data_IF_791273242642
#
_entry.id   IF_791273242642
#
_cell.length_a   1.000
_cell.length_b   1.000
_cell.length_c   1.000
_cell.angle_alpha   90.00
_cell.angle_beta   90.00
_cell.angle_gamma   90.00
#
_symmetry.space_group_name_H-M   'P 1'
#
loop_
_entity.id
_entity.type
_entity.pdbx_description
1 polymer ?
#
# COMPACT_ATOMS: atom_id res chain seq x y z
N UNK A 1 30.53 -31.07 -9.37
CA UNK A 1 29.14 -31.45 -9.66
C UNK A 1 28.24 -30.65 -9.98
N UNK A 2 27.89 -30.50 -11.88
CA UNK A 2 27.30 -29.72 -12.93
C UNK A 2 25.89 -29.87 -12.45
N UNK A 3 25.18 -28.75 -11.34
CA UNK A 3 23.54 -28.61 -11.81
C UNK A 3 23.15 -27.64 -12.70
N UNK A 4 22.55 -28.29 -13.79
CA UNK A 4 21.43 -27.88 -14.78
C UNK A 4 21.38 -26.15 -14.87
N UNK A 5 21.87 -25.49 -15.98
CA UNK A 5 21.18 -24.07 -16.06
C UNK A 5 20.28 -24.44 -17.02
N UNK A 6 19.09 -24.05 -16.51
CA UNK A 6 17.58 -23.88 -17.14
C UNK A 6 16.98 -22.75 -16.70
N UNK A 7 16.68 -21.53 -17.69
CA UNK A 7 15.55 -20.36 -17.22
C UNK A 7 14.21 -21.27 -17.07
N UNK A 8 13.50 -20.48 -16.33
CA UNK A 8 11.87 -20.85 -16.01
C UNK A 8 11.19 -21.23 -17.05
N UNK A 9 11.63 -20.27 -18.27
CA UNK A 9 10.92 -20.12 -19.62
C UNK A 9 11.32 -21.59 -20.42
N UNK A 10 12.09 -22.55 -19.98
CA UNK A 10 12.78 -23.44 -21.12
C UNK A 10 11.32 -25.17 -20.06
N UNK A 11 10.87 -24.86 -19.55
CA UNK A 11 9.59 -25.73 -18.97
C UNK A 11 8.63 -26.30 -19.79
N UNK A 12 8.25 -25.63 -20.73
CA UNK A 12 7.14 -25.50 -21.35
C UNK A 12 7.15 -26.57 -22.61
N UNK A 13 8.39 -27.68 -22.81
CA UNK A 13 8.72 -28.38 -23.85
C UNK A 13 8.96 -30.23 -23.31
N UNK A 14 8.52 -30.29 -22.20
CA UNK A 14 8.70 -31.42 -21.62
C UNK A 14 7.35 -32.16 -21.05
N UNK A 15 6.61 -32.07 -20.78
CA UNK A 15 5.24 -32.85 -20.54
C UNK A 15 4.16 -33.45 -21.70
N UNK A 16 4.25 -34.11 -22.80
CA UNK A 16 3.06 -34.41 -23.19
C UNK A 16 2.47 -35.57 -22.00
N UNK A 17 1.20 -34.85 -21.98
CA UNK A 17 0.51 -36.60 -21.31
C UNK A 17 -0.39 -36.76 -22.80
N UNK A 18 -0.18 -37.93 -22.56
CA UNK A 18 -0.52 -39.50 -22.87
C UNK A 18 -2.18 -39.55 -22.94
N UNK A 19 -2.86 -38.98 -23.65
CA UNK A 19 -4.35 -39.18 -24.55
C UNK A 19 -4.45 -40.25 -25.17
N UNK A 20 -4.41 -41.47 -24.73
CA UNK A 20 -5.71 -42.62 -24.78
C UNK A 20 -6.77 -42.34 -25.82
N UNK A 21 -6.56 -42.53 -27.08
CA UNK A 21 -7.88 -43.01 -28.03
C UNK A 21 -9.25 -43.46 -27.13
N UNK A 22 -10.00 -42.10 -28.00
CA UNK A 22 -11.42 -42.51 -28.33
C UNK A 22 -11.69 -41.75 -29.48
N UNK A 23 -12.42 -42.46 -30.62
CA UNK A 23 -12.58 -42.02 -32.16
C UNK A 23 -14.40 -41.65 -31.41
N UNK A 24 -14.55 -40.74 -32.81
CA UNK A 24 -16.26 -39.82 -32.12
C UNK A 24 -17.36 -39.99 -33.02
N UNK A 25 -17.86 -39.48 -31.87
CA UNK A 25 -19.62 -39.88 -32.34
C UNK A 25 -20.35 -38.42 -32.71
N UNK A 26 -20.64 -38.11 -33.83
CA UNK A 26 -21.60 -37.57 -34.33
C UNK A 26 -22.93 -37.23 -34.24
N UNK A 27 -24.00 -36.30 -33.68
CA UNK A 27 -25.57 -36.26 -34.18
C UNK A 27 -25.39 -34.78 -33.71
N UNK A 28 -25.95 -34.16 -34.80
CA UNK A 28 -26.87 -32.49 -35.12
C UNK A 28 -28.26 -33.06 -34.25
N UNK A 29 -28.30 -31.97 -34.28
CA UNK A 29 -29.49 -30.67 -34.61
C UNK A 29 -29.99 -30.14 -33.68
N UNK A 30 -30.06 -28.56 -34.32
CA UNK A 30 -31.15 -27.43 -34.13
C UNK A 30 -31.48 -26.64 -32.77
N UNK A 31 -32.13 -25.49 -33.09
CA UNK A 31 -31.79 -24.28 -31.81
C UNK A 31 -33.37 -24.00 -31.11
N UNK A 32 -33.57 -23.72 -30.32
CA UNK A 32 -34.98 -23.19 -29.40
C UNK A 32 -34.64 -22.11 -29.50
N UNK A 33 -35.41 -21.17 -30.06
CA UNK A 33 -36.12 -19.57 -29.53
C UNK A 33 -37.13 -19.73 -29.00
N UNK A 34 -36.93 -18.83 -27.65
CA UNK A 34 -38.35 -18.33 -27.18
C UNK A 34 -37.62 -17.40 -26.18
N UNK A 35 -38.34 -16.03 -26.95
CA UNK A 35 -38.51 -15.29 -25.87
C UNK A 35 -37.85 -14.14 -24.73
N UNK A 36 -37.46 -12.94 -24.93
CA UNK A 36 -37.31 -11.33 -24.14
C UNK A 36 -38.87 -11.27 -23.63
N UNK A 37 -38.65 -11.35 -22.69
CA UNK A 37 -39.23 -9.84 -21.71
C UNK A 37 -38.43 -9.24 -20.47
N UNK A 38 -38.41 -7.78 -21.37
CA UNK A 38 -37.37 -7.26 -20.78
C UNK A 38 -37.63 -6.65 -19.11
N UNK A 39 -36.68 -7.57 -18.41
CA UNK A 39 -36.26 -7.05 -17.15
C UNK A 39 -35.99 -6.17 -16.74
N UNK A 40 -36.64 -4.99 -15.75
CA UNK A 40 -36.59 -4.07 -15.46
C UNK A 40 -34.63 -4.40 -14.89
N UNK A 41 -33.58 -3.91 -15.43
CA UNK A 41 -32.40 -4.29 -14.76
C UNK A 41 -31.82 -3.11 -13.52
N UNK A 42 -31.68 -3.40 -12.66
CA UNK A 42 -31.34 -3.25 -11.38
C UNK A 42 -29.48 -2.88 -11.99
N UNK A 43 -29.41 -1.39 -12.33
CA UNK A 43 -27.86 -1.37 -12.12
C UNK A 43 -27.70 -1.89 -10.96
N UNK A 44 -26.57 -3.10 -11.35
CA UNK A 44 -25.57 -3.67 -10.32
C UNK A 44 -24.42 -3.14 -10.65
N UNK A 45 -23.90 -1.87 -9.72
CA UNK A 45 -22.76 -1.28 -9.92
C UNK A 45 -22.14 -2.08 -10.15
N UNK A 46 -21.29 -2.40 -11.31
CA UNK A 46 -20.29 -3.94 -11.33
C UNK A 46 -19.13 -3.68 -10.49
N UNK A 47 -19.25 -3.30 -9.57
CA UNK A 47 -17.51 -3.30 -8.47
C UNK A 47 -16.65 -4.19 -8.75
N UNK A 48 -14.91 -3.08 -9.24
CA UNK A 48 -14.01 -4.02 -9.46
C UNK A 48 -13.74 -4.55 -7.97
N UNK A 49 -13.60 -5.91 -7.04
CA UNK A 49 -12.82 -6.56 -6.45
C UNK A 49 -11.36 -6.42 -6.08
N UNK A 50 -10.66 -5.47 -5.19
CA UNK A 50 -9.50 -6.00 -5.20
C UNK A 50 -8.93 -6.69 -3.60
N UNK A 51 -8.47 -7.30 -3.52
CA UNK A 51 -7.99 -7.61 -2.45
C UNK A 51 -6.63 -7.41 -1.77
N UNK A 52 -6.27 -7.22 -0.58
CA UNK A 52 -4.86 -7.09 -0.45
C UNK A 52 -4.73 -8.80 0.73
N UNK A 53 -3.48 -8.88 0.59
CA UNK A 53 -3.55 -10.09 1.45
C UNK A 53 -2.11 -9.85 1.70
N UNK A 54 -1.51 -10.03 2.97
CA UNK A 54 -0.27 -9.70 3.43
C UNK A 54 0.48 -11.14 4.39
N UNK A 55 2.01 -11.14 4.11
CA UNK A 55 2.86 -12.18 4.91
C UNK A 55 2.35 -11.91 6.25
N UNK A 56 3.31 -12.58 7.05
CA UNK A 56 3.10 -12.76 8.31
C UNK A 56 4.14 -11.34 8.94
N UNK A 57 5.44 -11.19 8.12
CA UNK A 57 6.37 -10.54 8.36
C UNK A 57 6.16 -9.18 7.68
N UNK A 58 5.05 -8.69 7.47
CA UNK A 58 4.54 -7.31 7.54
C UNK A 58 3.68 -6.60 8.09
N UNK A 59 4.08 -5.27 9.10
CA UNK A 59 3.06 -4.96 9.71
C UNK A 59 1.98 -4.22 9.54
N UNK A 60 0.91 -5.01 10.60
CA UNK A 60 -0.34 -5.09 10.14
C UNK A 60 -0.87 -3.72 9.53
N UNK A 61 -0.39 -2.41 10.11
CA UNK A 61 -0.38 -0.55 10.03
C UNK A 61 0.14 -0.45 8.95
N UNK A 62 1.24 -1.14 8.13
CA UNK A 62 1.12 -0.79 7.03
C UNK A 62 -0.08 -1.13 5.99
N UNK A 63 -0.29 -2.11 5.83
CA UNK A 63 -1.54 -2.49 5.31
C UNK A 63 -2.80 -1.78 5.45
N UNK A 64 -2.82 -1.32 6.78
CA UNK A 64 -4.50 -0.32 7.27
C UNK A 64 -3.54 1.18 5.72
N UNK A 65 -2.41 1.78 6.69
CA UNK A 65 -2.29 3.07 5.80
C UNK A 65 -2.18 2.83 4.01
N UNK A 66 -1.77 1.90 3.66
CA UNK A 66 -1.78 1.38 2.49
C UNK A 66 -3.48 1.32 1.54
N UNK A 67 -4.59 0.75 2.44
CA UNK A 67 -5.94 1.01 2.59
C UNK A 67 -6.74 2.20 2.38
N UNK A 68 -6.19 2.78 3.85
CA UNK A 68 -6.74 4.55 3.90
C UNK A 68 -6.24 4.92 2.34
N UNK A 69 -5.02 4.84 2.01
CA UNK A 69 -4.43 5.76 1.05
C UNK A 69 -5.34 5.55 -0.59
N UNK A 70 -5.56 3.89 -0.47
CA UNK A 70 -6.45 3.53 -1.98
C UNK A 70 -7.34 3.87 -1.82
N UNK A 71 -8.42 3.74 -0.42
CA UNK A 71 -9.91 4.10 0.15
C UNK A 71 -9.99 5.67 0.00
N UNK A 72 -9.49 6.34 -0.15
CA UNK A 72 -9.48 8.37 0.18
C UNK A 72 -9.33 8.39 -0.99
N UNK A 73 -9.57 7.97 -2.53
CA UNK A 73 -10.16 8.30 -3.57
C UNK A 73 -11.51 7.57 -3.52
N UNK A 74 -12.87 8.03 -4.52
CA UNK A 74 -14.12 7.65 -4.49
C UNK A 74 -13.61 7.04 -6.16
N UNK A 75 -14.38 5.85 -6.27
CA UNK A 75 -14.50 5.24 -7.74
C UNK A 75 -14.86 3.93 -7.61
N UNK A 76 -14.24 3.28 -8.91
CA UNK A 76 -15.48 1.80 -9.15
C UNK A 76 -14.07 0.28 -8.60
N UNK A 77 -13.02 0.83 -8.35
CA UNK A 77 -12.19 0.00 -7.47
C UNK A 77 -12.71 -0.13 -6.09
N UNK A 78 -13.39 -0.98 -5.51
CA UNK A 78 -13.35 -1.56 -4.38
C UNK A 78 -11.74 -2.46 -3.61
N UNK A 79 -11.21 -1.75 -2.63
CA UNK A 79 -10.16 -2.35 -1.89
C UNK A 79 -10.81 -2.64 -0.72
N UNK A 80 -10.57 -4.16 -0.59
CA UNK A 80 -10.43 -4.52 1.14
C UNK A 80 -9.16 -5.45 1.44
N UNK A 81 -8.82 -6.54 2.62
CA UNK A 81 -7.54 -6.92 3.06
C UNK A 81 -8.69 -8.09 3.65
N UNK A 82 -7.87 -9.47 3.32
CA UNK A 82 -8.00 -10.58 3.31
C UNK A 82 -7.36 -10.96 4.15
N UNK A 83 -7.74 -11.38 5.27
CA UNK A 83 -7.09 -11.77 6.45
C UNK A 83 -6.55 -13.29 6.46
N UNK A 84 -5.76 -13.43 6.16
CA UNK A 84 -5.22 -15.07 6.12
C UNK A 84 -4.58 -15.65 7.60
N UNK A 85 -5.15 -16.89 7.59
CA UNK A 85 -4.40 -17.89 9.05
C UNK A 85 -3.32 -18.92 8.23
N UNK A 86 -2.46 -17.65 8.13
CA UNK A 86 -1.30 -18.79 7.17
C UNK A 86 -0.53 -19.43 8.81
N UNK A 87 -0.77 -20.58 8.30
CA UNK A 87 0.52 -21.76 9.03
C UNK A 87 1.50 -21.79 8.62
N UNK A 88 2.47 -22.39 9.51
CA UNK A 88 3.84 -22.47 9.04
C UNK A 88 4.60 -22.98 7.88
N UNK A 89 3.80 -24.29 7.44
CA UNK A 89 4.18 -24.62 6.00
C UNK A 89 3.97 -23.91 4.95
N UNK A 90 2.72 -23.28 5.06
CA UNK A 90 2.53 -22.54 3.95
C UNK A 90 3.46 -20.92 3.78
N UNK A 91 4.67 -21.16 5.09
CA UNK A 91 5.47 -20.36 5.36
C UNK A 91 6.72 -20.53 5.10
N UNK A 92 7.22 -22.13 5.19
CA UNK A 92 8.38 -22.70 5.55
C UNK A 92 9.09 -22.10 4.22
N UNK A 93 8.44 -22.21 3.47
CA UNK A 93 9.02 -21.68 1.90
C UNK A 93 9.53 -20.15 2.15
N UNK A 94 8.92 -19.26 2.59
CA UNK A 94 8.73 -17.80 3.26
C UNK A 94 9.67 -17.53 4.26
N UNK A 95 10.15 -18.51 5.60
CA UNK A 95 10.14 -18.39 6.53
C UNK A 95 12.01 -18.85 6.73
N UNK A 96 12.70 -18.02 5.87
CA UNK A 96 14.49 -19.08 5.82
C UNK A 96 14.79 -17.43 6.76
N UNK A 97 14.84 -17.43 7.83
CA UNK A 97 15.57 -17.20 8.84
C UNK A 97 15.73 -15.76 9.49
N UNK A 98 15.02 -15.36 10.83
CA UNK A 98 14.80 -14.55 11.63
C UNK A 98 15.49 -13.15 11.03
N UNK A 99 14.52 -11.84 11.98
CA UNK A 99 14.88 -10.72 11.02
C UNK A 99 16.27 -10.24 12.00
N UNK A 100 17.28 -9.31 11.74
CA UNK A 100 17.91 -8.82 12.62
C UNK A 100 17.66 -7.42 12.10
N UNK A 101 17.67 -6.08 12.99
CA UNK A 101 17.09 -4.81 12.85
C UNK A 101 17.93 -3.63 12.38
N UNK A 102 19.51 -4.22 12.62
CA UNK A 102 20.87 -3.73 12.22
C UNK A 102 21.59 -3.37 11.24
N UNK A 103 20.54 -3.92 9.87
CA UNK A 103 21.56 -4.49 8.79
C UNK A 103 20.87 -2.95 7.29
N UNK A 104 21.75 -2.19 7.47
CA UNK A 104 21.66 -1.64 6.58
C UNK A 104 22.20 -1.98 5.24
N UNK A 105 21.16 -1.85 4.08
CA UNK A 105 21.94 -1.96 2.97
C UNK A 105 22.88 -1.21 2.36
N UNK A 106 23.84 -1.89 1.72
CA UNK A 106 25.13 -0.95 0.58
C UNK A 106 24.87 -1.36 -0.45
N UNK A 107 24.07 -0.87 -1.53
CA UNK A 107 23.64 -1.82 -2.57
C UNK A 107 24.58 -0.72 -4.45
N UNK A 108 25.33 -2.00 -5.04
CA UNK A 108 25.50 -1.39 -6.55
C UNK A 108 24.99 -2.53 -6.83
N UNK A 109 23.83 -1.26 -7.87
CA UNK A 109 23.11 -1.81 -8.98
C UNK A 109 23.01 -3.30 -9.49
N UNK A 110 22.01 -4.03 -10.19
CA UNK A 110 21.64 -5.35 -10.43
C UNK A 110 20.94 -5.70 -11.17
N UNK A 111 21.34 -6.94 -12.77
CA UNK A 111 20.80 -7.30 -13.57
C UNK A 111 21.26 -9.12 -13.20
N UNK A 112 21.34 -9.20 -11.74
CA UNK A 112 21.66 -10.55 -11.81
C UNK A 112 21.24 -11.60 -10.31
N UNK A 113 20.65 -12.04 -10.87
CA UNK A 113 19.59 -13.19 -9.75
C UNK A 113 20.16 -13.15 -8.28
N UNK A 114 19.39 -12.64 -7.59
CA UNK A 114 19.66 -12.95 -6.18
C UNK A 114 20.90 -13.70 -5.85
N UNK A 115 22.42 -13.98 -5.29
CA UNK A 115 22.57 -14.99 -4.78
C UNK A 115 21.88 -14.63 -3.26
N UNK A 116 22.48 -16.57 -2.99
CA UNK A 116 21.96 -16.99 -1.65
C UNK A 116 22.81 -15.58 -0.35
N UNK A 117 22.25 -15.26 0.79
CA UNK A 117 22.70 -14.53 1.51
C UNK A 117 22.61 -15.28 2.66
N UNK A 118 23.17 -15.61 3.55
CA UNK A 118 23.27 -16.56 4.39
C UNK A 118 22.42 -15.93 5.71
N UNK A 119 22.40 -14.68 5.86
CA UNK A 119 22.30 -13.79 6.95
C UNK A 119 20.60 -13.44 6.38
N UNK A 120 20.03 -13.85 5.42
CA UNK A 120 18.74 -13.71 4.86
C UNK A 120 17.95 -14.52 3.99
N UNK A 121 18.37 -15.22 4.10
CA UNK A 121 18.02 -16.83 3.21
C UNK A 121 17.90 -16.21 1.68
N UNK A 122 16.90 -17.52 0.78
CA UNK A 122 16.95 -17.07 -0.14
C UNK A 122 15.78 -16.28 -0.63
N UNK A 123 15.63 -15.49 -1.71
CA UNK A 123 14.77 -14.77 -2.04
C UNK A 123 13.92 -15.32 -2.62
N UNK A 124 12.50 -15.41 -2.51
CA UNK A 124 11.39 -16.35 -3.45
C UNK A 124 11.49 -15.72 -4.59
N UNK A 125 10.92 -17.26 -5.32
CA UNK A 125 10.37 -17.56 -6.78
C UNK A 125 9.26 -16.69 -6.90
N UNK A 126 8.90 -16.26 -8.29
CA UNK A 126 7.40 -16.08 -8.62
C UNK A 126 6.69 -16.86 -8.31
N UNK A 127 6.84 -18.00 -8.44
CA UNK A 127 6.05 -19.26 -8.33
C UNK A 127 5.68 -19.19 -6.89
N UNK A 128 6.60 -19.39 -6.13
CA UNK A 128 6.11 -18.99 -4.58
C UNK A 128 5.28 -18.12 -4.14
N UNK A 129 5.71 -16.64 -4.74
CA UNK A 129 4.77 -15.64 -4.56
C UNK A 129 3.72 -15.67 -4.89
N UNK A 130 2.96 -16.07 -6.26
CA UNK A 130 2.00 -16.48 -6.74
C UNK A 130 0.65 -17.74 -5.94
N UNK A 131 1.86 -18.36 -5.65
CA UNK A 131 0.92 -19.67 -4.88
C UNK A 131 0.82 -19.14 -3.29
N UNK A 132 0.92 -18.20 -3.01
CA UNK A 132 0.52 -17.78 -1.74
C UNK A 132 -0.81 -16.76 -2.28
N UNK A 133 -0.50 -16.51 -3.55
CA UNK A 133 -1.85 -15.46 -3.99
C UNK A 133 -2.97 -16.50 -4.15
N UNK A 134 -2.54 -17.69 -4.92
CA UNK A 134 -3.47 -18.86 -5.03
C UNK A 134 -4.02 -19.19 -3.77
N UNK A 135 -3.48 -19.88 -3.05
CA UNK A 135 -3.80 -19.72 -1.20
C UNK A 135 -4.67 -19.28 -1.00
N UNK A 136 -4.97 -17.48 -1.23
CA UNK A 136 -5.84 -16.40 -0.74
C UNK A 136 -7.58 -16.88 -1.34
N UNK A 137 -6.50 -17.33 -2.58
CA UNK A 137 -8.30 -17.15 -3.71
C UNK A 137 -8.76 -18.57 -2.99
N UNK A 138 -8.19 -19.46 -3.00
CA UNK A 138 -8.83 -20.77 -2.49
C UNK A 138 -9.53 -20.95 -0.91
N UNK A 139 -8.61 -20.20 0.23
CA UNK A 139 -9.32 -20.07 1.23
C UNK A 139 -10.77 -19.63 1.52
N UNK A 140 -10.48 -17.99 0.69
CA UNK A 140 -11.73 -17.08 0.38
C UNK A 140 -12.87 -17.49 -0.86
N UNK A 141 -12.92 -18.76 -1.33
CA UNK A 141 -13.36 -19.02 -2.49
C UNK A 141 -13.84 -17.85 -3.45
N UNK A 142 -12.72 -17.09 -3.62
CA UNK A 142 -12.72 -15.48 -4.35
C UNK A 142 -13.17 -16.37 -6.04
N UNK A 143 -13.68 -15.39 -6.38
CA UNK A 143 -13.84 -15.10 -8.27
C UNK A 143 -13.11 -15.29 -9.22
N UNK A 144 -12.57 -15.24 -10.04
CA UNK A 144 -12.07 -15.14 -10.83
C UNK A 144 -11.93 -13.85 -11.10
N UNK A 145 -12.73 -12.98 -11.56
CA UNK A 145 -12.89 -11.53 -11.79
C UNK A 145 -11.94 -10.87 -10.49
N UNK A 146 -12.22 -11.31 -9.57
CA UNK A 146 -11.28 -10.68 -8.42
C UNK A 146 -10.09 -10.79 -8.33
N UNK A 147 -9.50 -9.31 -7.96
CA UNK A 147 -7.57 -9.42 -7.95
C UNK A 147 -7.42 -9.51 -6.55
N UNK A 148 -6.22 -10.26 -6.34
CA UNK A 148 -5.51 -10.84 -5.30
C UNK A 148 -4.16 -10.30 -5.58
N UNK A 149 -3.88 -9.25 -4.88
CA UNK A 149 -2.91 -8.50 -4.57
C UNK A 149 -1.85 -8.38 -3.34
N UNK A 150 -0.61 -9.52 -2.83
CA UNK A 150 0.25 -10.39 -2.13
C UNK A 150 1.28 -8.96 -1.73
N UNK A 151 0.87 -8.66 -0.63
CA UNK A 151 2.26 -7.44 -0.07
C UNK A 151 3.24 -8.41 1.10
N UNK A 152 4.33 -8.48 0.60
CA UNK A 152 5.32 -9.29 1.67
C UNK A 152 6.77 -8.21 1.47
N UNK A 153 7.63 -8.20 2.69
CA UNK A 153 8.67 -7.62 3.00
C UNK A 153 10.06 -8.80 2.43
N UNK A 154 9.10 -10.06 2.03
CA UNK A 154 10.34 -10.82 1.14
C UNK A 154 11.01 -10.25 -0.38
N UNK A 155 12.04 -10.37 -0.51
CA UNK A 155 12.50 -10.43 -1.53
C UNK A 155 12.54 -11.15 -2.91
N UNK A 156 11.95 -10.76 -4.10
CA UNK A 156 11.77 -11.74 -5.01
C UNK A 156 12.68 -11.75 -6.15
N UNK A 157 13.84 -13.41 -6.13
CA UNK A 157 14.54 -13.67 -7.24
C UNK A 157 14.88 -12.77 -8.38
N UNK A 158 14.44 -11.95 -8.73
CA UNK A 158 14.43 -11.08 -9.91
C UNK A 158 14.65 -9.66 -9.59
N UNK A 159 14.66 -9.38 -8.12
CA UNK A 159 14.61 -8.36 -7.79
C UNK A 159 13.60 -6.98 -7.93
N UNK A 160 12.55 -7.42 -8.44
CA UNK A 160 11.51 -6.39 -8.75
C UNK A 160 11.09 -5.54 -7.66
N UNK A 161 10.28 -4.56 -7.87
CA UNK A 161 9.14 -3.86 -6.77
C UNK A 161 8.23 -5.13 -6.58
N UNK A 162 7.74 -5.52 -7.67
CA UNK A 162 6.28 -5.89 -7.62
C UNK A 162 6.33 -6.55 -8.99
N UNK A 163 5.29 -7.57 -9.08
CA UNK A 163 5.08 -8.33 -10.61
C UNK A 163 3.65 -8.48 -10.31
N UNK A 164 3.10 -8.76 -11.85
CA UNK A 164 1.55 -9.27 -11.65
C UNK A 164 1.64 -10.66 -12.65
N UNK A 165 0.73 -11.47 -12.52
CA UNK A 165 0.54 -13.08 -13.04
C UNK A 165 0.01 -12.54 -14.68
N UNK A 166 0.66 -13.40 -15.45
CA UNK A 166 0.35 -13.34 -16.95
C UNK A 166 -0.32 -14.56 -17.25
N UNK A 167 -0.74 -15.60 -16.59
CA UNK A 167 -1.21 -16.81 -16.57
C UNK A 167 -3.00 -16.77 -16.53
N UNK A 168 -3.46 -15.33 -16.72
CA UNK A 168 -4.42 -14.92 -16.80
C UNK A 168 -5.49 -14.73 -15.33
N UNK A 169 -4.86 -15.03 -14.32
CA UNK A 169 -4.95 -14.65 -12.86
C UNK A 169 -4.86 -13.57 -12.57
N UNK A 170 -5.71 -12.88 -11.85
CA UNK A 170 -5.68 -11.23 -11.46
C UNK A 170 -5.22 -10.98 -10.08
N UNK A 171 -3.40 -11.53 -10.15
CA UNK A 171 -2.65 -11.81 -8.82
C UNK A 171 -1.57 -10.87 -9.10
N UNK A 172 -0.79 -10.01 -8.26
CA UNK A 172 0.03 -9.72 -8.20
C UNK A 172 0.79 -9.75 -6.99
N UNK A 173 2.08 -9.57 -6.59
CA UNK A 173 2.84 -9.23 -5.42
C UNK A 173 3.47 -8.29 -5.55
N UNK A 174 4.03 -7.56 -4.02
CA UNK A 174 4.49 -6.50 -3.78
C UNK A 174 5.50 -6.45 -2.60
N UNK A 175 6.69 -6.28 -2.84
CA UNK A 175 7.58 -6.41 -1.88
C UNK A 175 7.63 -4.40 -1.69
N UNK A 176 7.12 -4.59 0.09
CA UNK A 176 7.17 -3.74 1.04
C UNK A 176 8.12 -2.98 1.75
N UNK A 177 9.18 -4.03 1.55
CA UNK A 177 10.72 -3.66 1.84
C UNK A 177 11.66 -2.98 1.18
N UNK A 178 12.76 -2.20 1.97
CA UNK A 178 13.75 -1.61 0.87
C UNK A 178 13.34 -0.31 0.29
N UNK A 179 12.34 0.49 0.82
CA UNK A 179 11.97 1.18 -0.03
C UNK A 179 12.19 2.58 0.60
N UNK A 180 13.06 2.87 1.15
CA UNK A 180 13.40 4.06 2.28
C UNK A 180 15.01 3.86 1.71
N UNK A 181 15.63 3.04 1.19
CA UNK A 181 16.67 3.35 0.15
C UNK A 181 16.79 3.78 -0.72
N UNK A 182 15.63 3.97 -1.57
CA UNK A 182 14.75 4.55 -3.04
C UNK A 182 14.46 6.18 -2.61
N UNK A 183 13.24 6.30 -1.63
CA UNK A 183 12.56 7.07 -1.27
C UNK A 183 12.90 8.21 -0.44
N UNK A 184 12.52 8.91 0.29
CA UNK A 184 12.04 9.87 1.22
C UNK A 184 10.94 9.72 1.19
N UNK A 185 10.28 8.97 2.14
CA UNK A 185 8.65 8.99 2.04
C UNK A 185 8.40 7.55 2.87
N UNK A 186 6.93 7.53 3.40
CA UNK A 186 6.75 6.12 4.10
C UNK A 186 6.41 5.26 3.22
N UNK A 187 6.76 4.05 3.26
CA UNK A 187 6.39 2.80 2.62
C UNK A 187 4.69 2.33 1.77
N UNK A 188 4.27 3.19 2.72
CA UNK A 188 2.41 3.11 2.38
C UNK A 188 2.41 3.79 0.86
N UNK A 189 2.98 4.71 0.33
CA UNK A 189 2.52 5.48 -0.39
C UNK A 189 3.32 4.95 -1.84
N UNK A 190 4.73 3.98 -2.03
CA UNK A 190 4.93 3.35 -3.22
C UNK A 190 4.32 1.86 -3.47
N UNK A 191 4.19 1.31 -2.24
CA UNK A 191 2.76 0.14 -2.37
C UNK A 191 1.73 0.40 -2.65
N UNK A 192 0.85 1.25 -1.71
CA UNK A 192 -0.68 2.22 -2.86
C UNK A 192 -0.20 1.87 -4.01
N UNK A 193 1.22 2.78 -4.57
CA UNK A 193 0.48 3.10 -5.77
C UNK A 193 0.93 1.92 -7.23
N UNK A 194 1.73 0.99 -6.02
CA UNK A 194 2.35 -0.80 -6.83
C UNK A 194 1.07 -0.84 -7.13
N UNK A 195 0.29 -1.54 -6.06
CA UNK A 195 -1.25 -2.13 -6.00
C UNK A 195 -1.82 -2.10 -7.05
N UNK A 196 -1.92 -0.08 -7.68
CA UNK A 196 -3.18 0.47 -8.53
C UNK A 196 -2.32 -0.23 -10.21
N UNK A 197 -1.00 0.42 -9.88
CA UNK A 197 -0.21 0.33 -11.21
C UNK A 197 -0.49 -1.45 -11.68
N UNK A 198 -0.54 -2.46 -10.76
CA UNK A 198 -1.10 -3.94 -11.11
C UNK A 198 -1.59 -4.05 -11.23
N UNK A 199 -2.86 -3.65 -10.81
CA UNK A 199 -4.48 -4.07 -11.30
C UNK A 199 -4.39 -3.42 -12.86
N UNK A 200 -3.80 -2.37 -13.50
CA UNK A 200 -4.31 -1.95 -14.74
C UNK A 200 -2.90 -2.62 -15.53
N UNK A 201 -1.93 -3.37 -15.12
CA UNK A 201 -0.95 -4.00 -16.07
C UNK A 201 -1.76 -5.39 -16.31
N UNK A 202 -2.60 -6.00 -15.21
CA UNK A 202 -3.15 -7.20 -15.69
C UNK A 202 -4.47 -7.11 -16.35
N UNK A 203 -5.27 -5.43 -16.76
CA UNK A 203 -6.41 -5.34 -17.10
C UNK A 203 -5.45 -5.13 -18.79
N UNK A 204 -4.45 -4.68 -19.13
CA UNK A 204 -3.33 -4.16 -20.22
C UNK A 204 -3.01 -5.52 -20.74
N UNK A 205 -3.30 -6.86 -19.98
CA UNK A 205 -3.30 -8.08 -20.91
C UNK A 205 -2.03 -8.76 -21.16
N UNK A 206 -0.48 -7.76 -20.76
CA UNK A 206 0.36 -7.60 -20.79
C UNK A 206 1.24 -9.34 -21.03
N UNK A 207 1.62 -9.79 -22.25
CA UNK A 207 2.62 -11.37 -22.31
C UNK A 207 3.58 -10.83 -21.83
N UNK A 208 4.56 -11.31 -20.75
CA UNK A 208 5.82 -12.02 -20.31
C UNK A 208 6.11 -12.57 -21.62
N UNK A 209 6.89 -12.26 -22.61
CA UNK A 209 8.11 -12.52 -23.96
C UNK A 209 9.16 -11.77 -23.03
N UNK A 210 10.32 -13.00 -23.51
CA UNK A 210 11.69 -12.04 -23.66
C UNK A 210 12.18 -10.96 -23.96
N UNK A 211 11.70 -10.15 -24.81
CA UNK A 211 11.06 -9.42 -25.42
C UNK A 211 10.19 -8.27 -24.12
N UNK A 212 10.44 -7.15 -23.22
CA UNK A 212 10.03 -6.87 -22.76
C UNK A 212 9.24 -5.42 -23.19
N UNK A 213 9.88 -5.14 -24.52
CA UNK A 213 9.46 -3.64 -24.93
C UNK A 213 8.36 -3.27 -25.27
N UNK A 214 7.76 -4.57 -25.66
CA UNK A 214 6.21 -4.10 -25.40
C UNK A 214 5.53 -3.87 -24.35
N UNK A 215 5.80 -4.30 -23.13
CA UNK A 215 5.47 -4.49 -21.89
C UNK A 215 5.83 -2.56 -20.79
N UNK A 216 6.90 -2.67 -21.31
CA UNK A 216 7.91 -1.82 -20.20
C UNK A 216 8.36 -0.42 -21.19
N UNK A 217 8.28 0.77 -21.10
CA UNK A 217 9.21 1.68 -21.61
C UNK A 217 10.63 1.61 -20.99
N UNK A 218 11.34 1.01 -21.70
CA UNK A 218 12.39 0.80 -21.73
C UNK A 218 13.73 2.27 -20.89
N UNK A 219 13.13 3.25 -21.72
CA UNK A 219 13.50 4.43 -21.39
C UNK A 219 12.72 5.03 -20.35
N UNK A 220 12.86 5.70 -19.80
CA UNK A 220 12.08 6.14 -18.10
C UNK A 220 11.38 7.76 -18.57
N UNK A 221 9.98 7.94 -19.03
CA UNK A 221 9.21 9.19 -19.40
C UNK A 221 8.55 9.89 -18.10
N UNK A 222 8.12 9.12 -17.17
CA UNK A 222 7.43 9.15 -16.27
C UNK A 222 5.95 8.51 -16.57
N UNK A 223 6.05 7.55 -17.14
CA UNK A 223 5.21 6.46 -17.31
C UNK A 223 4.98 5.78 -15.96
N UNK A 224 3.98 5.06 -15.71
CA UNK A 224 3.33 3.89 -14.99
C UNK A 224 4.03 2.77 -15.36
N UNK A 225 4.52 2.54 -16.31
CA UNK A 225 4.86 1.20 -17.17
C UNK A 225 6.77 1.74 -17.50
N UNK A 226 6.95 2.67 -16.82
CA UNK A 226 8.53 2.71 -17.21
C UNK A 226 9.09 1.19 -16.58
N UNK A 227 9.93 0.98 -17.30
CA UNK A 227 10.96 -0.36 -16.97
C UNK A 227 11.36 0.03 -15.65
N UNK A 228 12.01 1.01 -15.31
CA UNK A 228 13.08 1.76 -14.19
C UNK A 228 14.02 0.59 -13.98
N UNK A 229 14.87 0.39 -14.90
CA UNK A 229 16.23 -0.10 -15.13
C UNK A 229 16.68 -0.05 -13.36
N UNK A 230 17.57 1.09 -13.45
CA UNK A 230 17.78 1.67 -11.88
C UNK A 230 16.39 1.35 -10.74
N UNK A 231 16.49 1.06 -9.71
CA UNK A 231 15.24 1.17 -9.22
C UNK A 231 15.53 2.59 -8.11
N UNK A 232 16.25 3.33 -8.36
CA UNK A 232 16.37 4.91 -7.84
C UNK A 232 15.16 5.53 -9.22
N UNK A 233 14.91 5.22 -10.09
CA UNK A 233 13.91 5.95 -11.08
C UNK A 233 12.80 5.94 -10.85
N UNK A 234 12.10 4.79 -9.80
CA UNK A 234 10.87 4.70 -9.17
C UNK A 234 10.49 5.38 -9.24
N UNK A 235 11.30 7.17 -8.45
CA UNK A 235 10.49 8.40 -8.10
C UNK A 235 9.94 9.18 -9.29
N UNK A 236 10.35 8.47 -10.45
CA UNK A 236 9.93 9.39 -11.73
C UNK A 236 8.77 8.64 -12.40
N UNK A 237 8.13 7.84 -11.76
CA UNK A 237 6.79 7.82 -11.99
C UNK A 237 5.96 7.81 -11.10
N UNK A 238 6.49 7.72 -9.02
CA UNK A 238 5.59 8.08 -8.23
C UNK A 238 5.49 9.67 -8.46
N UNK A 239 6.79 10.52 -9.10
CA UNK A 239 6.23 12.17 -9.31
C UNK A 239 5.57 12.75 -10.12
N UNK A 240 5.33 11.53 -11.08
CA UNK A 240 4.77 11.90 -12.61
C UNK A 240 3.01 11.66 -12.27
N UNK A 241 3.05 10.72 -11.74
CA UNK A 241 1.63 9.86 -11.69
C UNK A 241 0.82 9.67 -12.99
N UNK A 242 1.78 9.45 -13.80
CA UNK A 242 0.84 9.73 -15.20
C UNK A 242 1.23 8.54 -15.82
N UNK A 243 0.25 7.74 -17.26
CA UNK A 243 -0.10 7.15 -17.98
C UNK A 243 0.21 7.68 -19.33
N UNK A 244 1.00 7.44 -20.37
CA UNK A 244 1.25 7.99 -21.53
C UNK A 244 0.18 7.36 -22.43
N UNK A 245 0.27 7.98 -23.58
CA UNK A 245 -1.06 7.78 -24.63
C UNK A 245 -1.00 6.43 -24.92
N UNK A 246 0.52 5.73 -25.14
CA UNK A 246 0.20 4.43 -25.70
C UNK A 246 -0.28 3.68 -24.86
N UNK A 247 -0.10 3.57 -23.38
CA UNK A 247 -0.73 3.21 -22.28
C UNK A 247 -2.32 3.49 -22.34
N UNK A 248 -2.67 3.93 -22.10
CA UNK A 248 -4.24 4.80 -22.05
C UNK A 248 -4.52 4.10 -23.36
N UNK A 249 -4.23 4.69 -24.49
CA UNK A 249 -4.72 3.52 -26.02
C UNK A 249 -4.62 1.49 -25.51
N UNK A 250 -3.95 1.64 -24.73
CA UNK A 250 -3.86 0.09 -24.86
C UNK A 250 -4.98 -0.25 -23.95
N UNK A 251 -4.59 0.20 -22.64
CA UNK A 251 -5.94 -0.10 -21.49
C UNK A 251 -7.44 -0.09 -22.39
N UNK A 252 -7.44 0.80 -23.10
CA UNK A 252 -8.70 1.53 -24.01
C UNK A 252 -8.88 0.49 -25.01
N UNK A 253 -8.04 -0.41 -25.74
CA UNK A 253 -7.88 -1.47 -27.21
C UNK A 253 -8.46 -2.90 -25.81
N UNK A 254 -7.89 -2.88 -24.61
CA UNK A 254 -8.13 -4.30 -23.93
C UNK A 254 -9.84 -3.90 -23.35
N UNK A 255 -10.23 -3.03 -23.53
CA UNK A 255 -11.84 -2.97 -23.17
C UNK A 255 -11.77 -2.67 -21.84
N UNK A 256 -10.62 -2.13 -21.71
CA UNK A 256 -10.78 -1.38 -19.72
C UNK A 256 -11.74 -0.21 -19.43
N UNK A 257 -12.66 0.02 -18.56
CA UNK A 257 -13.38 1.29 -18.45
C UNK A 257 -13.10 2.32 -18.28
N UNK A 258 -13.62 3.50 -18.92
CA UNK A 258 -12.76 4.56 -18.47
C UNK A 258 -13.09 5.16 -17.29
N UNK A 259 -13.90 5.09 -16.42
CA UNK A 259 -14.10 4.98 -14.94
C UNK A 259 -12.91 4.15 -14.08
N UNK A 260 -12.53 3.03 -14.42
CA UNK A 260 -11.20 2.12 -13.93
C UNK A 260 -10.36 3.04 -13.72
N UNK A 261 -9.93 3.54 -15.26
CA UNK A 261 -8.38 4.70 -15.47
C UNK A 261 -8.49 6.24 -14.57
N UNK A 262 -9.47 6.74 -14.64
CA UNK A 262 -9.86 8.05 -14.35
C UNK A 262 -9.67 7.81 -13.16
N UNK A 263 -9.95 6.64 -12.15
CA UNK A 263 -9.82 6.38 -10.66
C UNK A 263 -8.89 5.81 -10.53
N UNK A 264 -7.88 5.02 -11.42
CA UNK A 264 -6.63 5.05 -10.72
C UNK A 264 -5.28 6.29 -11.43
N UNK A 265 -5.95 6.98 -11.96
CA UNK A 265 -5.16 8.14 -11.96
C UNK A 265 -5.29 9.35 -10.91
N UNK A 266 -6.04 9.09 -10.64
CA UNK A 266 -6.76 9.84 -8.94
C UNK A 266 -5.70 9.42 -8.34
N UNK A 267 -5.97 8.10 -7.68
CA UNK A 267 -5.20 7.51 -6.65
C UNK A 267 -3.56 7.77 -6.84
N UNK A 268 -3.13 7.51 -7.81
CA UNK A 268 -1.61 7.83 -8.70
C UNK A 268 -1.29 9.43 -8.31
N UNK A 269 -2.64 10.11 -8.70
CA UNK A 269 -2.00 11.43 -8.29
C UNK A 269 -2.21 12.42 -6.67
N UNK A 270 -3.29 11.26 -5.93
CA UNK A 270 -3.34 11.55 -3.96
C UNK A 270 -1.55 11.01 -3.74
N UNK A 271 -0.72 9.33 -4.04
CA UNK A 271 0.32 9.23 -3.87
C UNK A 271 1.13 10.44 -4.34
N UNK A 272 1.21 11.00 -5.58
CA UNK A 272 2.32 11.90 -5.73
C UNK A 272 1.90 13.16 -5.21
N UNK A 273 0.53 13.51 -4.69
CA UNK A 273 0.44 15.08 -4.45
C UNK A 273 1.06 14.67 -2.17
N UNK A 274 0.94 13.40 -1.86
CA UNK A 274 1.36 12.84 -0.63
C UNK A 274 3.00 13.07 -0.67
N UNK A 275 3.73 12.01 -1.59
CA UNK A 275 5.06 11.77 -1.44
C UNK A 275 5.67 13.87 -1.77
N UNK A 276 5.00 14.80 -2.58
CA UNK A 276 5.66 15.94 -2.77
C UNK A 276 5.87 16.39 -1.42
N UNK A 277 4.73 16.19 -0.52
CA UNK A 277 5.12 16.90 0.85
C UNK A 277 5.54 15.96 1.92
N UNK A 278 6.04 14.66 1.67
CA UNK A 278 7.22 14.39 2.50
C UNK A 278 8.23 14.49 2.16
N UNK A 279 8.84 15.04 0.73
CA UNK A 279 10.25 15.48 0.50
C UNK A 279 10.76 17.09 0.75
N UNK A 280 9.34 17.42 1.19
CA UNK A 280 9.71 18.81 1.53
C UNK A 280 9.74 19.60 0.05
N UNK A 281 8.75 19.48 -0.79
CA UNK A 281 8.59 20.35 -1.88
C UNK A 281 7.34 21.05 -1.88
N UNK A 282 7.14 22.36 -1.13
CA UNK A 282 6.22 23.28 -0.84
C UNK A 282 6.93 24.42 -1.34
N UNK A 283 7.30 24.64 -2.52
CA UNK A 283 7.43 25.72 -3.33
C UNK A 283 5.33 26.72 -2.61
N UNK A 284 5.96 27.16 -2.06
CA UNK A 284 4.56 28.55 -1.68
C UNK A 284 3.37 27.75 -0.49
N UNK A 285 3.26 27.15 -0.02
CA UNK A 285 2.52 26.60 0.66
C UNK A 285 2.88 25.95 2.09
N UNK A 286 2.74 28.05 3.11
CA UNK A 286 3.53 27.91 4.26
C UNK A 286 2.81 27.78 5.59
N UNK A 287 2.53 27.03 6.26
CA UNK A 287 2.08 26.39 7.31
C UNK A 287 1.48 27.52 7.86
N UNK A 288 0.35 27.66 8.45
CA UNK A 288 -0.33 28.82 9.02
C UNK A 288 0.06 28.46 10.84
N UNK A 289 -0.12 29.46 11.61
CA UNK A 289 0.14 29.97 13.02
C UNK A 289 -0.60 29.10 13.10
N UNK A 290 -0.62 27.76 14.24
CA UNK A 290 -1.03 26.79 15.46
C UNK A 290 -1.23 27.59 16.84
N UNK A 291 -2.69 28.02 16.59
CA UNK A 291 -2.91 28.30 18.65
C UNK A 291 -3.76 27.36 19.64
N UNK A 292 -3.52 26.85 20.56
CA UNK A 292 -4.09 26.28 21.54
C UNK A 292 -4.35 27.03 22.56
N UNK A 293 -5.94 27.67 22.74
CA UNK A 293 -5.81 28.29 24.27
C UNK A 293 -6.29 27.23 25.54
N UNK A 294 -6.62 28.05 26.55
CA UNK A 294 -6.59 27.59 27.78
C UNK A 294 -7.35 26.37 28.08
N UNK A 295 -8.66 26.23 27.14
CA UNK A 295 -9.69 25.40 26.94
C UNK A 295 -9.31 24.10 26.21
N UNK A 296 -7.88 23.98 25.79
CA UNK A 296 -7.42 23.19 24.43
C UNK A 296 -8.24 23.21 23.23
N UNK A 297 -8.73 24.83 22.72
CA UNK A 297 -9.75 24.78 21.46
C UNK A 297 -7.89 24.69 20.69
N UNK A 298 -8.51 23.93 19.21
CA UNK A 298 -6.90 24.09 18.68
C UNK A 298 -7.87 25.00 17.16
N UNK A 299 -7.00 26.19 16.53
CA UNK A 299 -6.87 26.80 15.34
C UNK A 299 -5.76 27.05 14.88
N UNK A 300 -5.91 26.95 13.75
CA UNK A 300 -4.96 26.93 12.54
C UNK A 300 -5.10 28.15 11.62
N UNK A 301 -4.52 29.40 11.73
CA UNK A 301 -4.16 30.35 10.70
C UNK A 301 -5.92 31.00 11.37
N UNK A 302 -6.73 31.08 12.21
CA UNK A 302 -7.94 31.42 12.91
C UNK A 302 -8.49 30.90 12.51
N UNK A 303 -8.77 29.53 11.88
CA UNK A 303 -10.18 28.59 11.66
C UNK A 303 -10.15 27.76 13.07
N UNK A 304 -11.35 27.52 13.36
CA UNK A 304 -10.96 26.94 14.71
C UNK A 304 -11.48 25.29 14.18
N UNK A 305 -10.37 24.26 14.93
CA UNK A 305 -10.35 22.95 14.41
C UNK A 305 -11.46 22.18 15.40
N UNK A 306 -12.60 21.61 15.05
CA UNK A 306 -13.05 20.62 15.87
C UNK A 306 -12.34 19.31 16.50
N UNK A 307 -11.94 19.06 17.36
CA UNK A 307 -11.10 17.77 18.01
C UNK A 307 -11.95 17.04 19.16
N UNK A 308 -12.08 15.94 19.30
CA UNK A 308 -12.27 14.81 20.31
C UNK A 308 -11.68 14.85 21.31
N UNK A 309 -11.50 15.08 22.88
CA UNK A 309 -10.66 15.24 24.12
C UNK A 309 -9.64 14.32 23.87
N UNK A 310 -9.32 13.06 23.38
CA UNK A 310 -8.20 12.23 23.13
C UNK A 310 -7.89 12.15 21.56
N UNK A 311 -8.47 13.12 20.98
CA UNK A 311 -7.67 13.78 19.74
C UNK A 311 -6.89 14.92 19.93
N UNK A 312 -7.56 15.70 21.00
CA UNK A 312 -6.60 16.97 21.77
C UNK A 312 -5.54 16.22 22.60
N UNK A 313 -5.39 15.28 23.51
CA UNK A 313 -4.25 15.07 24.25
C UNK A 313 -3.17 14.71 23.45
N UNK A 314 -3.75 13.96 22.15
CA UNK A 314 -2.32 13.20 21.36
C UNK A 314 -1.83 14.55 20.33
N UNK A 315 -2.68 15.49 20.28
CA UNK A 315 -2.06 16.45 19.57
C UNK A 315 -1.39 17.14 20.35
N UNK A 316 -1.54 17.78 21.08
CA UNK A 316 -0.70 18.53 22.22
C UNK A 316 0.06 18.07 22.96
N UNK A 317 0.38 16.46 23.23
CA UNK A 317 1.42 16.25 23.93
C UNK A 317 2.50 15.81 22.76
N UNK A 318 1.56 15.35 21.63
CA UNK A 318 3.18 15.56 20.42
C UNK A 318 3.81 16.78 19.77
N UNK A 319 3.19 18.02 20.15
CA UNK A 319 3.39 19.14 20.03
C UNK A 319 4.27 19.37 21.07
N UNK A 320 4.29 19.23 22.13
CA UNK A 320 5.33 19.41 23.21
C UNK A 320 6.21 18.47 23.14
N UNK A 321 6.28 17.49 22.23
CA UNK A 321 7.49 16.77 21.94
C UNK A 321 8.03 16.32 20.81
N UNK A 322 7.88 17.94 20.07
CA UNK A 322 8.55 17.77 18.75
C UNK A 322 10.06 17.08 18.70
N UNK A 323 10.65 16.67 18.76
CA UNK A 323 12.02 16.02 19.09
C UNK A 323 11.15 13.94 18.64
N UNK A 324 9.82 13.85 18.89
CA UNK A 324 9.25 12.55 18.83
C UNK A 324 9.54 12.07 19.68
N UNK A 325 8.48 10.58 19.59
CA UNK A 325 8.47 9.98 20.19
C UNK A 325 7.69 8.21 19.66
N UNK A 326 8.67 7.08 20.21
CA UNK A 326 8.19 6.00 19.67
C UNK A 326 6.72 5.21 20.13
N UNK A 327 6.56 4.49 19.28
CA UNK A 327 4.81 4.14 19.59
C UNK A 327 5.12 3.21 20.82
N UNK A 328 5.85 2.51 21.21
CA UNK A 328 6.38 1.48 22.49
C UNK A 328 7.40 2.38 23.16
N UNK A 329 7.22 3.46 23.48
CA UNK A 329 8.10 4.43 24.50
C UNK A 329 6.93 5.36 25.31
N UNK A 330 5.52 5.15 24.50
CA UNK A 330 4.28 6.32 25.16
C UNK A 330 3.49 5.31 26.32
N UNK A 331 4.15 4.43 27.04
CA UNK A 331 3.34 3.90 28.26
C UNK A 331 4.66 4.60 29.00
N UNK A 332 5.92 5.06 28.99
CA UNK A 332 6.59 5.92 29.83
C UNK A 332 5.98 7.15 30.19
N UNK A 333 5.57 7.85 29.07
CA UNK A 333 4.57 9.02 29.28
C UNK A 333 3.08 9.16 29.72
N UNK A 334 2.49 7.88 30.58
CA UNK A 334 0.94 7.58 30.52
C UNK A 334 0.35 8.52 31.54
N UNK A 335 1.60 9.56 32.86
CA UNK A 335 1.32 10.11 33.52
C UNK A 335 0.87 11.49 32.90
N UNK A 336 2.18 11.80 32.45
CA UNK A 336 2.09 13.38 31.60
C UNK A 336 0.80 13.53 30.38
N UNK A 337 0.44 12.28 29.45
CA UNK A 337 -0.49 11.95 28.75
C UNK A 337 -1.94 12.37 29.60
N UNK A 338 -1.82 11.83 30.67
CA UNK A 338 -3.15 11.70 31.58
C UNK A 338 -3.02 13.18 32.07
N UNK A 339 -2.15 13.94 32.73
CA UNK A 339 -2.30 15.13 33.21
C UNK A 339 -2.75 16.24 32.33
N UNK A 340 -2.60 16.10 31.14
CA UNK A 340 -2.95 17.28 29.37
C UNK A 340 -4.82 16.40 29.50
N UNK A 341 -5.09 15.26 29.94
CA UNK A 341 -6.37 14.37 29.11
C UNK A 341 -7.66 15.51 30.23
N UNK A 342 -6.89 15.38 31.59
CA UNK A 342 -7.59 15.58 32.99
C UNK A 342 -8.11 17.29 32.37
N UNK A 343 -7.19 17.75 32.41
CA UNK A 343 -7.23 19.33 31.45
C UNK A 343 -8.82 19.53 30.78
N UNK A 344 -8.77 18.82 29.83
CA UNK A 344 -9.03 18.65 28.66
C UNK A 344 -11.26 18.08 28.80
N UNK A 345 -11.29 17.31 29.23
CA UNK A 345 -12.70 16.16 29.70
C UNK A 345 -12.40 16.04 31.72
N UNK A 346 -13.55 16.42 31.89
CA UNK A 346 -14.83 16.49 33.10
C UNK A 346 -14.50 14.66 33.34
N UNK A 347 -14.43 14.78 34.63
CA UNK A 347 -14.20 13.30 35.05
C UNK A 347 -13.62 12.15 34.46
N UNK A 348 -12.08 12.71 33.83
CA UNK A 348 -11.29 12.04 33.09
C UNK A 348 -10.81 10.76 33.93
N UNK A 349 -11.20 9.16 33.25
CA UNK A 349 -10.77 8.22 34.09
C UNK A 349 -9.51 7.83 33.20
N UNK A 350 -8.61 7.52 33.94
CA UNK A 350 -7.19 6.98 33.86
C UNK A 350 -6.96 5.95 32.64
N UNK A 351 -8.25 5.06 33.18
CA UNK A 351 -8.20 3.94 31.68
C UNK A 351 -8.37 4.22 30.58
N UNK A 352 -8.92 5.94 30.10
CA UNK A 352 -9.06 5.79 28.88
C UNK A 352 -7.15 6.37 28.51
N UNK A 353 -6.43 6.63 29.08
CA UNK A 353 -5.41 7.06 28.87
C UNK A 353 -4.27 5.81 28.95
N UNK A 354 -4.31 4.50 29.78
CA UNK A 354 -3.84 3.33 29.55
C UNK A 354 -4.25 2.80 28.54
N UNK A 355 -5.45 2.62 28.42
CA UNK A 355 -5.99 2.00 26.96
C UNK A 355 -5.28 2.60 25.97
N UNK A 356 -4.98 3.77 25.98
CA UNK A 356 -4.27 4.43 24.56
C UNK A 356 -3.40 4.60 24.37
N UNK A 357 -2.51 4.06 25.51
CA UNK A 357 -0.77 4.00 25.84
C UNK A 357 -0.26 2.07 25.42
N UNK A 358 -1.42 1.20 25.57
CA UNK A 358 -1.16 0.09 25.75
C UNK A 358 -0.55 -0.40 24.12
N UNK A 359 0.63 -0.74 24.46
CA UNK A 359 1.54 -1.42 23.10
C UNK A 359 1.18 -2.76 22.47
N UNK A 360 -0.05 -3.71 22.93
CA UNK A 360 -0.48 -4.68 22.41
C UNK A 360 -1.84 -4.67 22.02
N UNK A 361 -3.17 -3.94 22.83
CA UNK A 361 -4.52 -4.08 22.08
C UNK A 361 -4.62 -2.58 22.60
N UNK A 362 -3.71 -1.46 22.01
CA UNK A 362 -3.82 -0.19 22.25
C UNK A 362 -4.81 0.77 21.52
N UNK A 363 -5.52 1.78 21.59
CA UNK A 363 -5.93 2.61 20.86
C UNK A 363 -5.72 4.06 20.55
N UNK A 364 -4.22 3.77 20.43
CA UNK A 364 -3.18 4.95 20.06
C UNK A 364 -3.83 5.38 18.43
N UNK A 365 -3.47 4.51 17.57
CA UNK A 365 -3.27 4.01 16.26
C UNK A 365 -5.06 4.45 16.04
N UNK A 366 -5.37 3.89 16.22
CA UNK A 366 -7.13 4.76 16.01
C UNK A 366 -7.34 5.91 16.14
N UNK A 367 -6.85 6.64 17.52
CA UNK A 367 -6.89 8.00 17.68
C UNK A 367 -6.52 9.40 16.93
N UNK A 368 -5.00 8.22 16.66
CA UNK A 368 -4.22 9.23 15.09
C UNK A 368 -4.85 8.87 14.25
N UNK A 369 -5.19 7.87 13.73
CA UNK A 369 -6.02 7.97 12.19
C UNK A 369 -7.24 9.02 12.67
N UNK A 370 -8.16 8.72 13.02
CA UNK A 370 -9.26 9.88 13.67
C UNK A 370 -8.74 11.46 13.92
N UNK A 371 -7.80 11.49 14.00
CA UNK A 371 -7.14 13.13 14.47
C UNK A 371 -6.65 13.61 13.38
N UNK A 372 -5.59 12.44 12.19
CA UNK A 372 -5.65 12.88 10.74
C UNK A 372 -6.35 13.18 9.97
N UNK A 373 -7.67 12.30 9.83
CA UNK A 373 -8.75 12.35 9.52
C UNK A 373 -9.44 13.84 9.68
N UNK A 374 -9.72 14.69 11.17
CA UNK A 374 -10.26 15.33 11.34
C UNK A 374 -9.55 16.56 10.76
N UNK A 375 -8.39 16.77 10.82
CA UNK A 375 -7.33 18.19 10.64
C UNK A 375 -6.98 17.88 8.49
N UNK A 376 -7.13 16.66 8.31
CA UNK A 376 -7.66 16.54 6.75
C UNK A 376 -8.75 17.43 6.81
N UNK A 377 -9.79 17.02 7.26
CA UNK A 377 -11.24 17.53 6.71
C UNK A 377 -11.33 19.06 7.01
N UNK A 378 -10.79 19.66 7.70
CA UNK A 378 -10.72 21.25 8.81
C UNK A 378 -9.67 21.89 7.56
N UNK A 379 -8.43 21.69 7.42
CA UNK A 379 -7.70 22.53 7.23
C UNK A 379 -7.23 22.06 5.01
N UNK A 380 -7.92 20.74 5.21
CA UNK A 380 -7.52 20.54 3.51
C UNK A 380 -5.66 19.99 3.33
N UNK A 381 -5.77 18.69 2.71
CA UNK A 381 -4.47 18.85 1.77
C UNK A 381 -3.82 20.18 0.49
N UNK A 382 -2.77 20.35 0.28
CA UNK A 382 -1.57 19.51 1.39
C UNK A 382 -1.11 20.09 2.73
N UNK A 383 -1.53 21.15 2.86
CA UNK A 383 -1.02 21.89 4.82
C UNK A 383 -1.53 21.24 5.91
N UNK A 384 -2.74 20.35 5.91
CA UNK A 384 -2.79 19.57 7.11
C UNK A 384 -1.90 18.74 7.17
N UNK A 385 -0.94 18.30 5.98
CA UNK A 385 0.03 16.88 6.32
C UNK A 385 1.23 17.63 7.66
N UNK A 386 1.79 19.07 7.77
CA UNK A 386 2.31 20.21 8.26
C UNK A 386 1.76 19.82 10.18
N UNK A 387 0.60 19.12 10.11
CA UNK A 387 -0.44 19.13 11.43
C UNK A 387 -0.48 17.69 11.88
N UNK A 388 -0.24 16.49 10.85
CA UNK A 388 0.11 15.53 11.27
C UNK A 388 1.24 14.93 12.29
N UNK A 389 0.60 13.71 13.00
CA UNK A 389 1.22 12.94 13.73
C UNK A 389 2.32 11.99 12.60
N UNK A 390 3.24 12.20 12.15
CA UNK A 390 3.92 11.06 11.36
C UNK A 390 5.34 10.47 11.96
N UNK A 391 5.61 9.04 11.41
CA UNK A 391 6.69 8.48 11.65
C UNK A 391 6.22 7.01 11.09
N UNK A 392 7.48 6.28 10.77
CA UNK A 392 7.92 5.17 10.46
C UNK A 392 7.74 4.24 11.68
N UNK A 393 7.05 3.05 11.43
CA UNK A 393 6.59 1.94 12.43
C UNK A 393 8.21 1.56 12.83
N UNK A 394 8.44 1.74 14.36
CA UNK A 394 9.91 1.56 14.95
C UNK A 394 10.16 2.76 15.28
N UNK A 395 10.91 3.91 14.69
CA UNK A 395 10.82 5.42 14.44
C UNK A 395 10.02 6.10 15.43
N UNK A 396 10.51 7.11 15.68
CA UNK A 396 9.76 8.46 16.64
C UNK A 396 8.81 9.08 15.43
N UNK A 397 7.64 8.88 16.42
CA UNK A 397 6.36 9.96 15.62
C UNK A 397 6.48 11.14 15.88
N UNK A 398 6.11 12.09 15.20
CA UNK A 398 6.44 13.69 15.55
C UNK A 398 5.47 14.52 14.44
N UNK A 399 5.13 15.78 14.92
CA UNK A 399 4.79 16.68 14.38
C UNK A 399 5.79 17.94 13.20
N UNK A 400 5.61 17.93 12.23
CA UNK A 400 7.10 18.15 11.07
C UNK A 400 6.13 20.05 11.23
N UNK A 401 5.45 20.29 11.83
CA UNK A 401 5.41 21.95 12.27
C UNK A 401 6.68 22.50 12.84
N UNK A 402 7.15 23.71 12.31
CA UNK A 402 7.89 24.44 13.22
C UNK A 402 7.99 24.98 14.23
N UNK A 403 9.03 24.77 14.88
CA UNK A 403 8.07 25.77 16.36
C UNK A 403 7.68 27.24 16.83
N UNK A 404 8.14 27.27 15.83
CA UNK A 404 7.56 29.48 16.26
C UNK A 404 6.29 29.25 15.42
N UNK A 405 5.75 28.26 14.91
CA UNK A 405 4.59 28.47 14.56
C UNK A 405 3.69 27.98 15.47
N UNK A 406 3.82 27.70 16.61
CA UNK A 406 3.35 26.82 17.56
C UNK A 406 3.00 27.79 19.07
N UNK A 407 2.00 27.80 19.08
CA UNK A 407 1.40 28.41 20.22
C UNK A 407 0.34 27.86 21.12
N UNK A 408 1.54 27.34 22.05
CA UNK A 408 0.46 27.08 23.39
C UNK A 408 0.05 27.50 24.81
N UNK A 409 -1.24 27.85 25.30
CA UNK A 409 -1.14 28.66 26.59
C UNK A 409 -0.45 27.37 27.71
N UNK A 410 -0.27 28.27 28.36
CA UNK A 410 0.94 27.73 29.49
C UNK A 410 0.64 27.08 30.66
N UNK A 411 -0.81 26.99 30.63
CA UNK A 411 -1.71 25.90 31.56
C UNK A 411 -1.51 24.46 30.67
N UNK A 412 -0.83 23.96 29.80
CA UNK A 412 -0.62 22.68 28.98
C UNK A 412 0.66 22.39 29.28
#
# INVERSE_FOLDING_TARGET
>A
MKIYETPFWNLKKSFKFRTENQEPRTKNQEPKNKNRKPSTGTITNNQMKIHLVSTPDVHPQLVDEVLEILNSVSGPMHFSVLKMPWNPDDLFQVQQHRYRNDYRFKIDSEYKKQKYIAQKGYPLSWRELFFLCEKARNFADLEESDFVILVTNRRNSMNFFSMFDTEGKRNAFIQSSDWEIFLEAPESFPVAYEVVANVLRILMKFKLTEDHTDTYHQNPIGCMNDFCENKTEIILKLRTADLCPNCLKRLSDCGTDEEIIVHALNIFERVRSSLKFSQGFVGNIRPKKLKIDEKGNVSVGGKSISLGPLQKTIFIFFLKHLEGIRIAELGDYEQEIFEIYQKLKTNADPKNISNLVNIIDGNFNYNKSRLTKMLRSEIGEPLANYYYITGNPGEKFKIALPSELIEISDVF
#
